data_IF_309459829311
#
_entry.id   IF_309459829311
#
_cell.length_a   1.000
_cell.length_b   1.000
_cell.length_c   1.000
_cell.angle_alpha   90.00
_cell.angle_beta   90.00
_cell.angle_gamma   90.00
#
_symmetry.space_group_name_H-M   'P 1'
#
loop_
_entity.id
_entity.type
_entity.pdbx_description
1 polymer ?
#
# COMPACT_ATOMS: atom_id res chain seq x y z
N UNK A 1 2.26 17.85 -17.11
CA UNK A 1 2.37 16.12 -17.75
C UNK A 1 0.69 16.38 -18.35
N UNK A 2 0.90 15.53 -19.41
CA UNK A 2 -0.38 15.41 -20.27
C UNK A 2 -1.08 14.25 -19.25
N UNK A 3 -2.23 14.19 -18.63
CA UNK A 3 -2.70 13.25 -18.26
C UNK A 3 -3.72 12.63 -19.25
N UNK A 4 -3.75 10.97 -18.83
CA UNK A 4 -4.37 10.25 -19.41
C UNK A 4 -5.38 9.29 -18.76
N UNK A 5 -6.70 9.03 -19.49
CA UNK A 5 -7.69 8.04 -18.88
C UNK A 5 -6.71 6.61 -18.95
N UNK A 6 -7.07 5.82 -17.74
CA UNK A 6 -5.94 4.44 -17.47
C UNK A 6 -6.60 3.80 -18.97
N UNK A 7 -5.74 3.03 -19.63
CA UNK A 7 -6.00 2.26 -20.31
C UNK A 7 -6.24 0.54 -20.50
N UNK A 8 -6.11 0.45 -18.41
CA UNK A 8 -6.79 -0.83 -18.09
C UNK A 8 -8.24 -1.06 -17.87
N UNK A 9 -8.72 -0.38 -17.55
CA UNK A 9 -10.34 0.02 -16.97
C UNK A 9 -11.43 -0.05 -18.44
N UNK A 10 -12.26 -1.19 -18.28
CA UNK A 10 -13.24 -2.00 -18.86
C UNK A 10 -14.13 -1.16 -19.36
N UNK A 11 -14.45 0.05 -18.77
CA UNK A 11 -15.17 1.38 -19.33
C UNK A 11 -14.53 2.69 -19.18
N UNK A 12 -13.56 3.27 -20.01
CA UNK A 12 -12.99 3.94 -19.65
C UNK A 12 -13.83 5.52 -19.75
N UNK A 13 -14.84 5.57 -20.41
CA UNK A 13 -15.93 6.80 -20.41
C UNK A 13 -16.65 7.16 -19.63
N UNK A 14 -17.07 5.96 -18.95
CA UNK A 14 -18.10 6.13 -17.76
C UNK A 14 -17.49 5.62 -16.50
N UNK A 15 -15.92 4.93 -16.55
CA UNK A 15 -15.49 5.70 -14.80
C UNK A 15 -15.52 7.07 -13.71
N UNK A 16 -15.96 6.57 -12.72
CA UNK A 16 -15.65 7.45 -11.88
C UNK A 16 -15.10 7.21 -10.82
N UNK A 17 -14.40 7.35 -10.58
CA UNK A 17 -13.65 6.76 -8.84
C UNK A 17 -15.11 6.70 -7.82
N UNK A 18 -14.76 6.10 -6.75
CA UNK A 18 -15.83 5.62 -5.67
C UNK A 18 -15.94 7.05 -4.79
N UNK A 19 -15.86 8.04 -5.71
CA UNK A 19 -15.43 9.43 -3.98
C UNK A 19 -17.01 8.92 -3.67
N UNK A 20 -17.23 9.51 -2.63
CA UNK A 20 -18.16 9.88 -1.81
C UNK A 20 -18.21 11.45 -1.74
N UNK A 21 -19.57 11.64 -2.31
CA UNK A 21 -19.67 13.38 -2.58
C UNK A 21 -20.03 13.91 -1.00
N UNK A 22 -19.04 14.23 -0.31
CA UNK A 22 -19.11 14.94 0.66
C UNK A 22 -19.92 16.02 0.51
N UNK A 23 -19.87 16.59 -0.30
CA UNK A 23 -20.92 17.93 -0.06
C UNK A 23 -22.85 17.70 -0.21
N UNK A 24 -22.87 16.14 -0.48
CA UNK A 24 -24.26 15.31 -0.35
C UNK A 24 -24.68 14.82 0.62
N UNK A 25 -23.27 14.48 1.53
CA UNK A 25 -23.10 13.60 2.41
C UNK A 25 -22.97 14.10 3.51
N UNK A 26 -23.79 14.92 4.24
CA UNK A 26 -24.22 15.37 5.38
C UNK A 26 -23.19 14.62 6.98
N UNK A 27 -23.30 13.27 7.01
CA UNK A 27 -23.07 12.41 8.02
C UNK A 27 -21.39 12.35 7.71
N UNK A 28 -21.25 11.68 6.48
CA UNK A 28 -20.00 11.44 6.09
C UNK A 28 -19.07 12.60 6.39
N UNK A 29 -19.45 14.20 5.48
CA UNK A 29 -18.48 15.45 5.66
C UNK A 29 -18.44 15.42 7.43
N UNK A 30 -19.61 15.30 8.55
CA UNK A 30 -19.69 15.42 9.46
C UNK A 30 -18.12 14.71 10.09
N UNK A 31 -18.05 13.20 9.62
CA UNK A 31 -17.61 12.75 10.00
C UNK A 31 -15.73 12.95 10.16
N UNK A 32 -15.77 13.36 9.01
CA UNK A 32 -14.33 13.91 8.19
C UNK A 32 -14.02 14.93 8.53
N UNK A 33 -14.85 16.03 8.58
CA UNK A 33 -14.42 17.16 9.18
C UNK A 33 -13.87 16.94 11.17
N UNK A 34 -15.07 15.95 12.03
CA UNK A 34 -14.57 15.64 13.17
C UNK A 34 -13.13 15.49 13.06
N UNK A 35 -13.11 14.55 12.13
CA UNK A 35 -11.44 13.76 12.28
C UNK A 35 -10.19 14.57 11.70
N UNK A 36 -10.56 15.87 10.76
CA UNK A 36 -9.50 16.61 10.88
C UNK A 36 -9.34 17.25 11.73
N UNK A 37 -10.65 17.78 12.87
CA UNK A 37 -10.30 18.92 13.55
C UNK A 37 -9.37 18.04 14.82
N UNK A 38 -9.28 16.90 15.11
CA UNK A 38 -9.09 16.05 16.20
C UNK A 38 -7.44 15.64 15.46
N UNK A 39 -7.19 15.40 14.04
CA UNK A 39 -6.10 15.28 14.03
C UNK A 39 -4.98 17.01 13.71
N UNK A 40 -5.41 18.07 13.46
CA UNK A 40 -4.78 19.12 13.58
C UNK A 40 -4.79 19.58 14.87
N UNK A 41 -5.85 19.41 16.00
CA UNK A 41 -5.43 19.29 17.22
C UNK A 41 -4.45 19.00 17.91
N UNK A 42 -3.90 17.29 17.12
CA UNK A 42 -2.94 17.23 17.56
C UNK A 42 -1.63 17.58 17.30
N UNK A 43 -1.45 18.07 15.71
CA UNK A 43 -0.44 18.62 15.30
C UNK A 43 -0.23 19.96 15.89
N UNK A 44 -1.12 20.81 16.32
CA UNK A 44 -0.93 21.69 17.23
C UNK A 44 -0.29 21.75 18.41
N UNK A 45 -0.59 20.59 19.17
CA UNK A 45 -0.19 20.74 20.33
C UNK A 45 1.36 19.96 20.54
N UNK A 46 1.60 19.08 19.16
CA UNK A 46 3.13 18.85 18.96
C UNK A 46 3.70 19.89 18.50
N UNK A 47 3.34 20.84 17.57
CA UNK A 47 3.69 22.23 17.35
C UNK A 47 4.12 22.88 18.60
N UNK A 48 3.47 23.06 19.49
CA UNK A 48 3.94 23.57 20.74
C UNK A 48 4.70 23.14 21.65
N UNK A 49 4.53 22.29 21.57
CA UNK A 49 5.94 20.89 21.87
C UNK A 49 7.69 21.38 21.37
N UNK A 50 7.23 20.96 20.19
CA UNK A 50 8.33 21.96 19.43
C UNK A 50 8.88 23.10 19.64
N UNK A 51 8.32 23.75 19.85
CA UNK A 51 8.99 25.22 20.16
C UNK A 51 10.36 25.31 20.79
N UNK A 52 11.13 25.83 19.69
CA UNK A 52 12.64 25.78 20.08
C UNK A 52 13.13 26.41 21.45
N UNK A 53 12.53 26.92 21.88
CA UNK A 53 12.90 27.32 23.18
C UNK A 53 12.04 26.70 24.60
N UNK A 54 11.97 25.63 24.34
CA UNK A 54 11.15 24.54 25.37
C UNK A 54 12.25 22.86 25.21
N UNK A 55 13.28 22.80 26.42
CA UNK A 55 13.74 21.84 26.15
C UNK A 55 13.39 20.41 25.77
N UNK A 56 12.17 20.45 26.64
CA UNK A 56 11.57 18.82 26.76
C UNK A 56 11.02 19.11 24.93
N UNK A 57 10.70 19.97 24.74
CA UNK A 57 10.06 19.73 23.55
C UNK A 57 11.35 18.97 22.30
N UNK A 58 12.34 19.55 22.46
CA UNK A 58 13.58 19.29 21.89
C UNK A 58 14.10 17.75 22.02
N UNK A 59 14.12 17.19 23.11
CA UNK A 59 14.55 16.10 23.86
C UNK A 59 13.21 14.99 23.40
N UNK A 60 11.94 15.40 23.23
CA UNK A 60 10.96 14.73 22.83
C UNK A 60 10.81 14.40 21.30
N UNK A 61 10.85 15.48 20.59
CA UNK A 61 11.49 15.05 19.04
C UNK A 61 12.80 13.97 18.45
N UNK A 62 13.94 14.48 19.58
CA UNK A 62 15.04 13.59 19.65
C UNK A 62 14.43 12.84 19.87
N UNK A 63 13.92 12.04 20.45
CA UNK A 63 13.47 10.67 21.29
C UNK A 63 12.75 9.95 20.02
N UNK A 64 11.70 10.65 19.64
CA UNK A 64 11.04 10.39 18.10
C UNK A 64 11.57 10.01 16.95
N UNK A 65 12.97 10.86 16.70
CA UNK A 65 13.42 10.87 15.82
C UNK A 65 14.33 9.42 15.80
N UNK A 66 14.60 8.97 17.11
CA UNK A 66 15.74 8.36 17.57
C UNK A 66 15.15 6.82 17.55
N UNK A 67 13.64 6.62 17.63
CA UNK A 67 12.58 5.58 17.91
C UNK A 67 12.78 5.26 16.06
N UNK A 68 12.45 6.11 15.30
CA UNK A 68 11.84 6.34 13.72
C UNK A 68 13.21 5.91 13.22
N UNK A 69 14.45 6.14 13.84
CA UNK A 69 15.81 5.63 12.93
C UNK A 69 16.22 4.29 13.21
N UNK A 70 15.86 3.71 14.82
CA UNK A 70 15.78 2.68 15.02
C UNK A 70 14.77 1.70 14.45
N UNK A 71 13.86 2.29 13.99
CA UNK A 71 12.92 1.68 12.91
C UNK A 71 13.37 1.45 11.97
N UNK A 72 14.31 2.31 10.84
CA UNK A 72 14.42 2.21 9.72
C UNK A 72 15.59 1.06 9.92
N UNK A 73 16.51 1.54 10.83
CA UNK A 73 17.59 0.52 11.04
C UNK A 73 17.24 -1.50 11.19
N UNK A 74 16.17 -1.41 11.71
CA UNK A 74 15.55 -2.23 11.93
C UNK A 74 14.84 -2.96 10.76
N UNK A 75 13.66 -2.13 10.25
CA UNK A 75 13.97 -2.25 8.32
C UNK A 75 14.70 -2.64 7.52
N UNK A 76 16.24 -1.80 7.62
CA UNK A 76 16.92 -2.03 6.28
C UNK A 76 18.24 -3.10 6.99
N UNK A 77 17.71 -4.29 8.27
CA UNK A 77 18.42 -5.39 8.44
C UNK A 77 17.39 -6.51 8.11
N UNK A 78 16.25 -6.26 8.34
CA UNK A 78 15.20 -6.95 8.45
C UNK A 78 14.31 -7.79 6.58
N UNK A 79 14.38 -6.89 5.74
CA UNK A 79 14.13 -7.08 4.56
C UNK A 79 14.88 -8.61 4.08
N UNK A 80 16.15 -8.81 4.57
CA UNK A 80 16.85 -10.51 4.48
C UNK A 80 15.82 -11.48 5.34
N UNK A 81 15.56 -11.56 6.16
CA UNK A 81 15.06 -12.67 6.81
C UNK A 81 14.00 -12.47 6.66
N UNK A 82 13.06 -11.77 6.09
CA UNK A 82 11.29 -11.88 5.53
C UNK A 82 11.60 -12.55 4.01
N UNK A 83 13.04 -12.19 3.44
CA UNK A 83 13.03 -12.66 2.24
C UNK A 83 13.59 -14.15 2.11
N UNK A 84 13.80 -14.53 3.16
CA UNK A 84 14.58 -15.58 3.68
C UNK A 84 13.87 -16.49 4.21
N UNK A 85 12.70 -16.12 5.16
CA UNK A 85 11.35 -17.06 5.47
C UNK A 85 10.88 -17.42 4.57
N UNK A 86 10.54 -16.29 3.37
CA UNK A 86 9.45 -16.64 2.37
C UNK A 86 10.13 -17.78 1.43
N UNK A 87 11.39 -17.60 0.90
CA UNK A 87 12.08 -18.98 0.47
C UNK A 87 12.34 -19.84 1.19
N UNK A 88 12.35 -20.21 2.59
CA UNK A 88 12.27 -21.32 3.12
C UNK A 88 10.60 -22.15 2.72
N UNK A 89 9.78 -21.79 2.51
CA UNK A 89 8.34 -21.93 2.10
C UNK A 89 8.29 -22.78 0.61
N UNK A 90 8.03 -24.39 0.72
CA UNK A 90 8.18 -25.06 -0.61
C UNK A 90 7.28 -24.92 -1.13
N UNK A 91 6.02 -24.79 -0.65
CA UNK A 91 4.16 -25.06 -0.97
C UNK A 91 3.96 -23.50 -1.35
N UNK A 92 3.76 -23.90 -2.87
CA UNK A 92 3.43 -22.76 -3.51
C UNK A 92 2.41 -21.59 -3.00
N UNK A 93 0.90 -22.53 -2.11
CA UNK A 93 -0.20 -21.80 -2.06
C UNK A 93 0.20 -21.00 -0.37
N UNK A 94 1.01 -22.11 0.35
CA UNK A 94 1.35 -21.36 1.42
C UNK A 94 2.49 -20.07 1.61
N UNK A 95 3.14 -20.07 -0.07
CA UNK A 95 4.16 -18.80 0.11
C UNK A 95 3.52 -17.48 -0.18
N UNK A 96 2.58 -18.50 -0.99
CA UNK A 96 1.27 -16.86 -1.77
C UNK A 96 0.51 -16.56 -0.58
N UNK A 97 -0.13 -17.29 0.25
CA UNK A 97 -0.92 -16.51 1.62
C UNK A 97 -0.04 -16.08 2.62
N UNK A 98 1.33 -16.38 2.77
CA UNK A 98 2.05 -15.67 3.80
C UNK A 98 3.00 -14.43 3.05
N UNK A 99 2.70 -14.14 1.68
CA UNK A 99 2.84 -13.21 1.36
C UNK A 99 1.83 -11.79 1.15
N UNK A 100 0.57 -12.51 0.94
CA UNK A 100 -0.52 -11.53 1.03
C UNK A 100 -0.60 -11.06 2.50
N UNK A 101 -0.38 -11.77 3.69
CA UNK A 101 -0.28 -11.46 5.08
C UNK A 101 0.68 -10.48 4.91
N UNK A 102 2.07 -10.89 4.43
CA UNK A 102 2.94 -9.81 4.66
C UNK A 102 2.81 -8.52 4.03
N UNK A 103 1.94 -8.09 2.90
CA UNK A 103 1.16 -7.32 2.65
C UNK A 103 0.26 -6.77 3.53
N UNK A 104 -0.44 -7.01 3.51
CA UNK A 104 -1.96 -6.59 4.93
C UNK A 104 -1.02 -6.12 6.26
N UNK A 105 -0.31 -6.71 6.45
CA UNK A 105 0.44 -6.48 7.90
C UNK A 105 1.64 -4.97 8.19
N UNK A 106 1.82 -5.29 6.30
CA UNK A 106 2.48 -4.22 6.19
C UNK A 106 1.81 -2.93 6.46
N UNK A 107 0.78 -2.76 5.25
CA UNK A 107 -0.52 -1.87 5.21
C UNK A 107 -1.53 -1.32 6.90
N UNK A 108 -1.06 -2.59 7.93
CA UNK A 108 -1.76 -2.28 8.95
C UNK A 108 -0.32 -0.74 9.87
N UNK A 109 0.66 -1.12 9.46
CA UNK A 109 1.88 -0.05 9.49
C UNK A 109 1.29 1.63 9.37
N UNK A 110 0.22 2.01 9.22
CA UNK A 110 -0.27 3.22 8.20
C UNK A 110 0.07 4.51 9.91
N UNK A 111 0.70 4.92 10.01
CA UNK A 111 0.90 6.26 11.20
C UNK A 111 0.28 7.30 10.50
N UNK A 112 -0.84 7.63 9.40
CA UNK A 112 -1.45 8.18 9.20
C UNK A 112 -2.87 7.94 9.47
N UNK A 113 -3.31 6.54 9.95
CA UNK A 113 -4.55 6.47 10.79
C UNK A 113 -4.42 6.60 11.90
N UNK A 114 -5.15 7.41 12.68
CA UNK A 114 -5.36 7.24 14.05
C UNK A 114 -5.55 6.12 15.08
N UNK A 115 -6.25 5.10 14.53
CA UNK A 115 -6.45 3.49 15.21
C UNK A 115 -5.24 2.70 15.52
N UNK A 116 -3.97 3.03 14.33
CA UNK A 116 -2.76 2.07 14.60
C UNK A 116 -1.59 3.21 15.00
N UNK A 117 -1.90 4.41 14.84
CA UNK A 117 -0.84 5.51 15.96
C UNK A 117 -1.10 5.39 17.21
N UNK A 118 -2.41 4.98 17.69
CA UNK A 118 -2.53 4.98 19.14
C UNK A 118 -2.01 3.18 19.36
N UNK A 119 -2.60 2.47 18.49
CA UNK A 119 -1.62 1.07 18.79
C UNK A 119 -0.28 1.44 18.85
N UNK A 120 0.47 1.68 17.91
CA UNK A 120 1.92 2.14 17.97
C UNK A 120 2.46 2.65 19.28
N UNK A 121 1.69 3.56 19.93
CA UNK A 121 2.36 4.36 21.50
C UNK A 121 2.10 3.50 22.28
N UNK A 122 0.84 2.23 22.30
CA UNK A 122 0.81 1.66 23.60
C UNK A 122 1.49 0.39 23.49
N UNK A 123 2.39 -0.33 22.25
CA UNK A 123 3.16 -1.12 22.13
C UNK A 123 4.49 -0.47 21.26
N UNK A 124 5.90 -0.89 22.26
CA UNK A 124 6.78 0.39 21.75
C UNK A 124 7.80 -0.50 21.02
N UNK A 125 7.19 -2.37 21.18
CA UNK A 125 7.78 -3.14 20.77
C UNK A 125 7.09 -3.77 19.28
N UNK A 126 6.28 -2.73 18.69
CA UNK A 126 5.17 -3.31 17.52
C UNK A 126 5.52 -3.61 16.60
N UNK A 127 6.02 -4.42 15.99
CA UNK A 127 6.79 -5.49 14.47
C UNK A 127 5.98 -6.17 13.57
N UNK A 128 6.26 -6.36 12.47
CA UNK A 128 6.09 -6.72 11.13
C UNK A 128 5.06 -8.51 11.87
N UNK A 129 5.51 -9.37 13.29
CA UNK A 129 4.79 -10.41 13.58
C UNK A 129 3.83 -9.87 14.49
N UNK A 130 3.97 -8.64 15.63
CA UNK A 130 2.73 -8.41 15.86
C UNK A 130 1.69 -8.00 15.04
N UNK A 131 2.06 -6.71 13.45
CA UNK A 131 0.75 -6.87 12.98
C UNK A 131 0.43 -8.33 12.18
N UNK A 132 0.80 -9.13 11.72
CA UNK A 132 0.82 -10.36 11.04
C UNK A 132 -0.51 -11.18 12.03
N UNK A 133 0.42 -11.30 13.52
CA UNK A 133 -1.13 -11.38 14.33
C UNK A 133 -2.19 -10.91 14.90
N UNK A 134 -2.24 -9.39 14.07
CA UNK A 134 -3.71 -8.72 14.82
C UNK A 134 -4.43 -8.91 13.43
N UNK A 135 -4.16 -9.52 12.31
CA UNK A 135 -4.65 -9.55 10.50
C UNK A 135 -5.14 -10.83 11.21
N UNK A 136 -7.24 -10.46 11.56
CA UNK A 136 -8.09 -11.28 10.86
C UNK A 136 -7.78 -12.95 10.73
N UNK A 137 -8.22 -14.34 11.13
CA UNK A 137 -8.22 -15.50 10.65
C UNK A 137 -8.98 -15.45 9.44
N UNK A 138 -8.84 -15.90 8.39
CA UNK A 138 -9.77 -16.71 7.28
C UNK A 138 -11.00 -17.40 7.57
N UNK A 139 -12.09 -17.40 7.21
CA UNK A 139 -12.15 -16.16 5.74
C UNK A 139 -12.50 -14.47 6.57
N UNK A 140 -11.46 -13.83 4.98
CA UNK A 140 -11.66 -12.51 5.12
C UNK A 140 -12.87 -11.66 4.87
N UNK A 141 -13.28 -10.15 5.49
CA UNK A 141 -14.38 -10.00 4.96
C UNK A 141 -15.01 -9.83 3.57
N UNK A 142 -13.14 -9.39 2.84
CA UNK A 142 -13.21 -10.17 1.14
C UNK A 142 -11.97 -11.38 1.03
N UNK A 143 -12.69 -12.34 0.72
CA UNK A 143 -11.72 -12.94 0.36
C UNK A 143 -11.58 -14.06 -0.90
N UNK A 144 -10.74 -13.31 -1.63
CA UNK A 144 -10.78 -14.04 -2.70
C UNK A 144 -9.28 -14.80 -3.08
N UNK A 145 -8.67 -15.02 -2.04
CA UNK A 145 -7.05 -15.32 -1.76
C UNK A 145 -7.36 -16.99 -2.90
N UNK A 146 -7.67 -18.09 -2.37
CA UNK A 146 -7.78 -19.13 -3.20
C UNK A 146 -8.02 -18.63 -4.74
N UNK A 147 -8.82 -17.99 -5.11
CA UNK A 147 -9.35 -17.67 -6.63
C UNK A 147 -7.91 -17.43 -7.12
N UNK A 148 -7.08 -16.27 -6.44
CA UNK A 148 -6.03 -15.67 -7.34
C UNK A 148 -4.73 -17.16 -6.94
N UNK A 149 -4.34 -18.00 -6.37
CA UNK A 149 -3.67 -18.95 -6.13
C UNK A 149 -4.45 -19.72 -7.44
N UNK A 150 -5.65 -20.17 -7.99
CA UNK A 150 -5.57 -21.28 -8.54
C UNK A 150 -5.67 -20.30 -10.07
N UNK A 151 -5.86 -18.92 -10.02
CA UNK A 151 -5.13 -18.53 -11.31
C UNK A 151 -3.73 -18.20 -11.61
N UNK A 152 -3.12 -17.95 -10.68
CA UNK A 152 -1.20 -18.10 -10.73
C UNK A 152 -0.85 -19.80 -10.98
N UNK A 153 -1.78 -20.60 -10.87
CA UNK A 153 -1.49 -22.23 -10.50
C UNK A 153 -1.94 -21.97 -12.30
N UNK A 154 -2.20 -21.24 -13.27
CA UNK A 154 -2.72 -21.57 -14.33
C UNK A 154 -2.29 -20.76 -15.63
N UNK A 155 -1.65 -19.46 -15.08
CA UNK A 155 -1.32 -18.71 -15.46
C UNK A 155 -0.57 -17.85 -15.07
N UNK A 156 0.60 -17.22 -16.36
CA UNK A 156 2.00 -16.27 -15.71
C UNK A 156 1.61 -15.25 -16.57
N UNK A 157 1.27 -13.70 -15.58
CA UNK A 157 1.35 -12.38 -15.89
C UNK A 157 2.57 -12.03 -16.79
N UNK A 158 2.04 -11.64 -18.04
CA UNK A 158 2.90 -10.95 -18.17
C UNK A 158 3.73 -9.72 -17.80
N UNK A 159 3.07 -8.87 -17.54
CA UNK A 159 3.11 -7.42 -16.74
C UNK A 159 1.90 -6.60 -16.09
N UNK A 160 2.43 -6.90 -14.44
CA UNK A 160 2.01 -6.53 -13.72
C UNK A 160 2.16 -4.78 -13.26
N UNK A 161 1.09 -3.58 -13.43
CA UNK A 161 0.96 -2.39 -12.47
C UNK A 161 0.52 -2.49 -11.33
N UNK A 162 1.75 -1.99 -10.13
CA UNK A 162 1.16 -2.17 -8.99
C UNK A 162 1.31 -0.91 -7.99
N UNK A 163 -0.16 0.12 -7.64
CA UNK A 163 0.09 0.94 -7.22
C UNK A 163 -0.10 0.96 -5.41
N UNK A 164 1.39 1.18 -5.13
CA UNK A 164 1.63 1.14 -3.22
C UNK A 164 1.25 2.13 -2.62
N UNK A 165 1.10 2.27 -1.58
CA UNK A 165 0.23 2.47 -0.93
C UNK A 165 1.52 3.65 0.59
N UNK A 166 2.11 2.76 1.42
CA UNK A 166 2.81 3.63 2.35
C UNK A 166 3.81 3.22 2.06
N UNK A 167 4.98 4.40 2.64
CA UNK A 167 6.63 4.04 2.91
C UNK A 167 6.77 3.13 4.25
N UNK A 168 8.21 2.79 4.38
CA UNK A 168 8.63 2.21 5.56
C UNK A 168 8.33 0.39 5.16
N UNK A 169 7.78 0.29 6.09
CA UNK A 169 7.59 -1.22 6.20
C UNK A 169 6.71 -1.69 5.77
N UNK A 170 5.35 -1.06 4.86
CA UNK A 170 4.31 -1.38 4.10
C UNK A 170 5.06 -1.96 2.76
N UNK A 171 5.91 -0.85 2.20
CA UNK A 171 6.66 -1.53 1.21
C UNK A 171 7.86 -2.37 1.15
N UNK A 172 8.40 -2.29 2.07
CA UNK A 172 10.12 -2.94 2.60
C UNK A 172 9.17 -4.31 3.22
N UNK A 173 8.84 -4.47 3.62
CA UNK A 173 8.38 -6.33 4.30
C UNK A 173 7.19 -6.69 3.67
N UNK A 174 6.29 -5.94 2.99
CA UNK A 174 5.02 -6.41 2.44
C UNK A 174 4.98 -6.18 1.08
N UNK A 175 4.98 -5.22 0.40
CA UNK A 175 5.09 -5.20 -1.34
C UNK A 175 6.27 -6.14 -1.72
N UNK A 176 7.47 -5.28 -1.16
CA UNK A 176 8.91 -5.84 -2.04
C UNK A 176 9.00 -7.38 -1.93
N UNK A 177 8.40 -8.63 -1.17
CA UNK A 177 8.82 -9.73 -1.37
C UNK A 177 7.40 -9.98 -2.47
N UNK A 178 6.30 -9.22 -2.16
CA UNK A 178 5.37 -9.89 -3.15
C UNK A 178 5.64 -9.88 -4.63
N UNK A 179 6.26 -8.29 -5.01
CA UNK A 179 6.72 -8.15 -6.48
C UNK A 179 7.82 -9.22 -6.73
N UNK A 180 8.88 -8.95 -5.56
CA UNK A 180 10.11 -10.67 -5.76
C UNK A 180 9.41 -11.71 -6.44
N UNK A 181 8.52 -12.69 -5.53
CA UNK A 181 7.86 -13.55 -6.39
C UNK A 181 6.82 -13.28 -7.47
N UNK A 182 6.40 -12.11 -7.99
CA UNK A 182 6.00 -12.33 -9.32
C UNK A 182 6.93 -11.89 -10.41
N UNK A 183 8.12 -11.11 -10.07
CA UNK A 183 9.25 -11.29 -11.26
C UNK A 183 9.98 -12.82 -10.75
N UNK A 184 9.75 -13.70 -10.62
CA UNK A 184 10.94 -14.93 -10.42
C UNK A 184 9.65 -15.80 -10.80
N UNK A 185 8.58 -15.55 -10.91
CA UNK A 185 7.63 -15.77 -12.27
C UNK A 185 8.09 -15.76 -13.36
N UNK A 186 8.67 -14.33 -13.61
CA UNK A 186 8.89 -14.12 -15.28
C UNK A 186 7.66 -12.80 -15.72
N UNK A 187 6.57 -12.32 -14.61
CA UNK A 187 6.11 -10.91 -14.67
C UNK A 187 6.97 -9.83 -14.58
N UNK A 188 6.89 -9.21 -15.88
CA UNK A 188 7.28 -7.68 -15.65
C UNK A 188 6.42 -7.03 -14.10
N UNK A 189 7.17 -6.33 -13.82
CA UNK A 189 6.41 -5.12 -12.80
C UNK A 189 6.72 -3.64 -12.92
N UNK A 190 6.03 -3.17 -13.09
CA UNK A 190 5.90 -1.63 -12.86
C UNK A 190 5.28 -1.23 -11.80
N UNK A 191 5.85 -0.45 -10.68
CA UNK A 191 5.58 -0.11 -9.57
C UNK A 191 5.41 1.50 -9.93
N UNK A 192 4.21 2.04 -9.10
CA UNK A 192 3.82 3.28 -9.53
C UNK A 192 3.69 3.68 -7.68
N UNK A 193 4.02 4.92 -7.85
CA UNK A 193 3.95 5.80 -6.22
C UNK A 193 3.51 7.37 -6.28
N UNK A 194 3.48 8.16 -5.75
CA UNK A 194 2.46 9.29 -5.47
C UNK A 194 3.67 10.20 -6.44
N UNK A 195 3.45 11.19 -6.98
CA UNK A 195 4.36 12.32 -7.64
C UNK A 195 4.97 13.12 -6.09
N UNK A 196 3.98 13.46 -5.10
CA UNK A 196 3.82 14.26 -4.54
C UNK A 196 3.96 13.79 -2.51
N UNK A 197 4.54 14.03 -2.21
CA UNK A 197 4.44 13.52 -0.53
C UNK A 197 3.12 14.12 0.04
N UNK A 198 2.58 12.88 0.36
CA UNK A 198 0.95 12.94 1.66
C UNK A 198 0.99 12.07 2.50
N UNK A 199 0.75 12.33 3.75
CA UNK A 199 0.90 11.70 4.97
C UNK A 199 2.23 10.69 5.09
N UNK A 200 1.86 9.31 5.01
CA UNK A 200 3.17 8.64 5.06
C UNK A 200 2.61 7.43 3.52
N UNK A 201 2.41 8.04 2.58
CA UNK A 201 2.43 7.30 1.57
C UNK A 201 4.07 7.20 0.50
N UNK A 202 3.91 6.34 0.08
CA UNK A 202 5.38 6.54 -0.65
C UNK A 202 5.59 7.58 -1.67
N UNK A 203 6.62 8.20 -1.73
CA UNK A 203 6.53 9.26 -2.63
C UNK A 203 7.64 8.31 -3.89
N UNK A 204 7.62 8.44 -5.23
CA UNK A 204 8.41 7.77 -6.29
C UNK A 204 9.72 8.21 -6.01
N UNK A 205 10.25 9.43 -5.77
CA UNK A 205 11.84 9.48 -4.71
C UNK A 205 12.12 8.36 -4.23
N UNK A 206 11.39 8.79 -2.88
CA UNK A 206 11.20 7.19 -2.06
C UNK A 206 11.72 5.71 -2.79
N UNK A 207 10.36 5.29 -3.25
CA UNK A 207 10.38 4.72 -4.17
C UNK A 207 11.31 3.60 -4.46
N UNK A 208 12.29 4.80 -5.38
CA UNK A 208 13.16 4.75 -6.41
C UNK A 208 14.76 4.10 -5.69
N UNK A 209 14.72 5.10 -4.52
CA UNK A 209 15.60 4.70 -3.54
C UNK A 209 15.69 3.61 -2.30
N UNK A 210 14.49 2.99 -2.17
CA UNK A 210 14.13 1.20 -2.02
C UNK A 210 14.56 0.50 -3.05
N UNK A 211 14.18 0.60 -4.26
CA UNK A 211 14.37 -0.21 -5.08
C UNK A 211 16.16 0.20 -5.31
N UNK A 212 16.59 1.03 -5.26
CA UNK A 212 17.73 0.92 -5.51
C UNK A 212 18.90 -0.07 -4.34
N UNK A 213 18.16 0.65 -3.05
CA UNK A 213 18.87 -0.48 -2.09
C UNK A 213 18.89 -1.66 -1.58
N UNK A 214 17.46 -2.23 -2.13
CA UNK A 214 16.87 -3.19 -2.28
C UNK A 214 17.78 -4.43 -3.14
N UNK A 215 18.25 -3.86 -4.27
CA UNK A 215 19.11 -4.10 -5.39
C UNK A 215 20.38 -4.66 -4.74
N UNK A 216 21.09 -4.12 -3.93
CA UNK A 216 22.20 -4.51 -3.33
C UNK A 216 21.97 -5.39 -2.74
N UNK A 217 21.62 -6.26 -2.08
CA UNK A 217 20.85 -7.37 -1.09
C UNK A 217 20.46 -8.31 -2.29
N UNK A 218 19.74 -8.09 -2.97
CA UNK A 218 18.96 -9.36 -3.34
C UNK A 218 19.23 -9.02 -5.34
N UNK A 219 19.91 -10.09 -5.60
CA UNK A 219 19.78 -10.78 -7.07
C UNK A 219 18.87 -10.49 -7.78
N UNK A 220 17.51 -10.87 -7.71
CA UNK A 220 16.27 -11.01 -8.59
C UNK A 220 15.99 -9.50 -8.81
N UNK A 221 16.14 -8.92 -7.96
CA UNK A 221 15.65 -7.79 -8.03
C UNK A 221 16.12 -6.76 -8.59
N UNK A 222 18.09 -6.68 -8.69
CA UNK A 222 19.48 -6.23 -8.92
C UNK A 222 19.25 -6.38 -10.69
N UNK A 223 18.80 -7.67 -10.68
CA UNK A 223 18.50 -8.34 -12.53
C UNK A 223 17.47 -7.89 -12.89
N UNK A 224 16.44 -7.64 -12.45
CA UNK A 224 15.20 -7.34 -12.98
C UNK A 224 15.13 -5.54 -13.23
N UNK A 225 15.58 -4.90 -12.45
CA UNK A 225 16.21 -3.48 -12.60
C UNK A 225 17.00 -3.08 -13.54
N UNK A 226 17.86 -4.03 -13.80
CA UNK A 226 18.72 -4.16 -14.98
C UNK A 226 18.45 -4.48 -16.23
N UNK A 227 17.72 -5.16 -16.45
CA UNK A 227 16.56 -5.71 -17.49
C UNK A 227 15.42 -5.22 -17.77
N UNK A 228 15.16 -3.91 -17.16
CA UNK A 228 13.71 -3.23 -17.41
C UNK A 228 12.58 -4.19 -17.05
N UNK A 229 12.93 -5.40 -15.87
CA UNK A 229 11.30 -6.05 -16.11
C UNK A 229 11.02 -5.40 -14.68
N UNK A 230 11.18 -4.62 -14.04
CA UNK A 230 11.28 -3.76 -12.90
C UNK A 230 11.54 -2.29 -13.26
N UNK A 231 10.46 -1.95 -13.02
CA UNK A 231 10.48 -0.38 -13.45
C UNK A 231 9.55 0.55 -12.45
N UNK A 232 9.65 1.61 -12.18
CA UNK A 232 9.60 2.58 -10.85
C UNK A 232 9.32 4.09 -12.13
N UNK A 233 7.69 4.08 -11.23
CA UNK A 233 7.59 5.94 -12.31
C UNK A 233 5.86 6.28 -11.36
N UNK A 234 5.95 7.37 -11.04
CA UNK A 234 5.55 8.32 -10.47
C UNK A 234 4.02 8.26 -11.05
N UNK A 235 3.00 8.20 -9.91
CA UNK A 235 1.13 8.35 -10.77
C UNK A 235 0.78 9.58 -10.76
N UNK A 236 1.37 10.38 -10.45
CA UNK A 236 0.53 11.78 -10.67
C UNK A 236 -0.19 12.31 -9.17
N UNK A 237 -0.29 11.69 -8.75
CA UNK A 237 -1.18 12.03 -7.29
C UNK A 237 -0.46 12.17 -6.49
N UNK A 238 -1.23 13.46 -5.51
CA UNK A 238 -1.21 13.85 -4.22
C UNK A 238 -1.77 14.03 -3.14
N UNK A 239 -2.01 12.69 -3.02
CA UNK A 239 -3.25 12.02 -2.09
C UNK A 239 -2.86 10.58 -2.09
N UNK A 240 -3.63 10.14 -0.78
CA UNK A 240 -3.96 8.51 -0.46
C UNK A 240 -4.80 7.66 -1.71
N UNK A 241 -5.84 8.63 -2.11
CA UNK A 241 -6.68 8.52 -3.09
C UNK A 241 -6.33 8.35 -4.21
N UNK A 242 -6.72 7.25 -5.67
CA UNK A 242 -6.17 7.41 -7.13
C UNK A 242 -7.38 7.60 -7.81
N UNK A 243 -7.22 8.77 -8.82
CA UNK A 243 -7.99 8.93 -9.59
C UNK A 243 -7.62 8.48 -10.85
N UNK A 244 -7.66 7.38 -11.12
CA UNK A 244 -7.38 6.94 -12.46
C UNK A 244 -7.91 7.44 -13.81
N UNK A 245 -8.69 8.88 -14.22
CA UNK A 245 -8.22 9.42 -15.06
C UNK A 245 -7.36 10.45 -15.06
N UNK A 246 -6.74 10.62 -14.15
CA UNK A 246 -5.65 12.07 -13.96
C UNK A 246 -4.37 11.13 -14.02
N UNK A 247 -3.83 9.99 -14.64
CA UNK A 247 -2.80 9.58 -14.92
C UNK A 247 -1.86 10.04 -15.97
N UNK A 248 -0.53 10.18 -15.41
CA UNK A 248 0.21 10.58 -16.46
C UNK A 248 0.62 9.62 -17.89
N UNK A 249 0.76 10.24 -19.25
CA UNK A 249 0.58 9.61 -20.16
C UNK A 249 2.16 8.66 -20.26
N UNK A 250 2.98 8.76 -19.88
CA UNK A 250 4.17 8.31 -19.71
C UNK A 250 3.81 6.83 -18.66
N UNK A 251 3.13 6.92 -17.70
CA UNK A 251 2.52 5.37 -16.97
C UNK A 251 1.49 5.00 -18.12
N UNK A 252 0.62 5.41 -18.75
CA UNK A 252 -0.35 4.89 -19.45
C UNK A 252 0.09 4.25 -20.91
N UNK A 253 1.14 4.78 -21.02
CA UNK A 253 2.42 4.00 -22.33
C UNK A 253 2.90 2.73 -21.53
N UNK A 254 3.49 2.97 -20.28
CA UNK A 254 3.73 1.49 -19.90
C UNK A 254 2.93 0.67 -19.93
N UNK A 255 1.83 1.28 -18.96
CA UNK A 255 0.51 -0.42 -18.72
C UNK A 255 -0.34 -0.84 -19.65
N UNK A 256 0.17 -0.11 -20.89
CA UNK A 256 -1.18 -0.71 -21.56
C UNK A 256 -1.14 -2.24 -22.25
N UNK A 257 0.36 -2.44 -21.98
CA UNK A 257 0.05 -4.30 -22.09
C UNK A 257 0.47 -4.85 -20.94
N UNK A 258 0.22 -4.41 -19.79
CA UNK A 258 -0.39 -4.83 -18.63
C UNK A 258 -1.54 -5.81 -18.57
N UNK A 259 -1.60 -6.91 -18.14
CA UNK A 259 -2.54 -8.12 -17.76
C UNK A 259 -2.66 -8.31 -16.43
N UNK A 260 -2.57 -7.69 -15.67
CA UNK A 260 -2.56 -7.58 -13.94
C UNK A 260 -2.43 -5.91 -13.89
N UNK A 261 -3.16 -5.48 -12.81
CA UNK A 261 -3.62 -4.38 -12.45
C UNK A 261 -3.84 -4.70 -10.48
N UNK A 262 -2.91 -3.89 -9.79
CA UNK A 262 -2.84 -4.14 -8.05
C UNK A 262 -3.21 -2.71 -7.23
N UNK A 263 -4.43 -2.74 -6.65
CA UNK A 263 -4.25 -1.67 -5.97
C UNK A 263 -4.38 -1.66 -4.76
N UNK A 264 -3.04 -1.30 -3.85
CA UNK A 264 -2.85 -1.42 -2.24
C UNK A 264 -3.28 -0.04 -1.83
N UNK A 265 -3.69 -0.61 -0.57
CA UNK A 265 -4.40 0.61 0.08
C UNK A 265 -5.28 0.82 0.34
N UNK A 266 -6.00 1.31 1.72
CA UNK A 266 -7.40 1.77 1.58
C UNK A 266 -7.70 2.74 0.92
N UNK A 267 -7.04 4.09 0.57
CA UNK A 267 -6.64 5.46 0.18
C UNK A 267 -6.71 4.58 -1.68
N UNK A 268 -6.40 4.34 -2.24
CA UNK A 268 -6.25 3.50 -3.65
C UNK A 268 -7.33 2.64 -4.09
N UNK A 269 -7.62 1.52 -3.48
CA UNK A 269 -7.99 1.02 -3.38
C UNK A 269 -9.36 0.83 -3.08
N UNK A 270 -9.75 1.04 -2.11
CA UNK A 270 -11.14 0.52 -0.96
C UNK A 270 -12.01 2.25 -1.26
N UNK A 271 -11.01 3.59 -0.77
CA UNK A 271 -12.43 4.86 -1.03
C UNK A 271 -12.46 5.31 -2.57
N UNK A 272 -11.83 4.69 -3.30
CA UNK A 272 -11.70 5.12 -4.87
C UNK A 272 -11.78 4.30 -5.92
N UNK A 273 -11.76 2.82 -5.37
CA UNK A 273 -11.71 1.76 -6.52
C UNK A 273 -12.72 0.69 -6.36
N UNK A 274 -13.35 0.31 -5.11
CA UNK A 274 -13.44 -1.11 -4.65
C UNK A 274 -14.70 -1.46 -5.82
N UNK A 275 -15.25 -0.97 -6.47
CA UNK A 275 -16.20 -1.64 -7.42
C UNK A 275 -15.67 -1.15 -8.83
N UNK A 276 -14.13 -0.35 -9.41
CA UNK A 276 -14.04 -0.47 -10.19
C UNK A 276 -13.35 -1.68 -11.31
N UNK A 277 -14.41 -1.87 -12.42
CA UNK A 277 -13.92 -3.10 -13.41
C UNK A 277 -12.79 -2.56 -13.61
N UNK A 278 -11.84 -3.55 -14.20
CA UNK A 278 -10.62 -3.56 -15.14
C UNK A 278 -10.94 -4.41 -16.53
N UNK A 279 -10.34 -4.48 -17.65
CA UNK A 279 -10.23 -4.81 -18.80
C UNK A 279 -9.59 -6.25 -18.68
N UNK A 280 -8.32 -6.24 -17.34
CA UNK A 280 -7.31 -7.08 -17.19
C UNK A 280 -7.47 -7.65 -15.67
N UNK A 281 -6.83 -9.23 -15.51
CA UNK A 281 -7.09 -9.10 -13.88
C UNK A 281 -6.45 -8.05 -12.39
N UNK A 282 -7.70 -7.96 -12.10
CA UNK A 282 -7.48 -6.96 -10.98
C UNK A 282 -7.28 -7.57 -9.42
N UNK A 283 -6.61 -7.06 -8.77
CA UNK A 283 -6.54 -6.85 -7.15
C UNK A 283 -6.61 -6.04 -6.39
N UNK A 284 -7.30 -5.81 -5.28
CA UNK A 284 -7.57 -4.73 -4.67
C UNK A 284 -7.30 -5.44 -2.87
N UNK A 285 -6.15 -4.71 -2.41
CA UNK A 285 -5.61 -5.24 -1.19
C UNK A 285 -5.70 -4.13 -0.08
N UNK A 286 -6.26 -4.53 1.43
CA UNK A 286 -6.46 -3.50 2.36
C UNK A 286 -6.92 -3.75 3.41
N UNK A 287 -6.30 -3.02 4.07
CA UNK A 287 -7.25 -3.23 5.97
C UNK A 287 -7.74 -2.38 6.13
N UNK A 288 -8.87 -2.33 6.94
CA UNK A 288 -9.86 -1.42 6.53
C UNK A 288 -9.89 -0.25 8.26
N UNK A 289 -8.98 0.50 7.96
CA UNK A 289 -8.54 1.16 9.47
C UNK A 289 -9.67 2.29 9.74
N UNK A 290 -10.39 2.66 9.20
CA UNK A 290 -10.95 3.70 9.01
C UNK A 290 -12.71 3.00 9.48
N UNK A 291 -13.19 3.01 10.88
CA UNK A 291 -14.19 2.91 11.39
C UNK A 291 -15.53 2.80 10.97
N UNK A 292 -15.11 4.03 10.34
CA UNK A 292 -16.64 4.35 9.29
C UNK A 292 -16.54 4.23 7.87
N UNK A 293 -15.48 3.93 7.60
CA UNK A 293 -15.86 3.37 6.44
C UNK A 293 -16.01 1.67 6.58
N UNK A 294 -15.71 1.08 7.67
CA UNK A 294 -15.47 -0.34 8.14
C UNK A 294 -16.72 -0.86 7.96
N UNK A 295 -17.71 0.08 8.55
CA UNK A 295 -19.05 0.36 9.25
C UNK A 295 -20.10 0.43 7.98
N UNK A 296 -19.63 1.23 7.13
CA UNK A 296 -20.80 1.90 5.37
C UNK A 296 -20.01 0.37 4.60
N UNK A 297 -19.21 -0.36 4.87
CA UNK A 297 -19.27 -1.49 4.03
C UNK A 297 -20.01 -2.76 4.76
N UNK A 298 -20.23 -2.73 5.97
CA UNK A 298 -21.05 -3.82 6.59
C UNK A 298 -19.70 -4.31 7.82
N UNK A 299 -18.48 -3.77 7.35
CA UNK A 299 -17.64 -4.37 7.99
C UNK A 299 -17.13 -3.88 9.35
N UNK A 300 -15.91 -4.77 10.17
CA UNK A 300 -15.67 -4.53 11.20
C UNK A 300 -13.95 -3.14 10.87
N UNK A 301 -13.51 -2.61 11.96
CA UNK A 301 -12.24 -2.08 11.83
C UNK A 301 -11.47 -2.98 12.17
N UNK A 302 -10.28 -2.88 11.32
CA UNK A 302 -9.37 -3.82 10.69
C UNK A 302 -9.70 -5.23 10.36
N UNK A 303 -11.36 -5.35 9.53
CA UNK A 303 -11.31 -5.81 8.79
C UNK A 303 -10.57 -6.08 7.09
N UNK A 304 -10.12 -7.02 6.49
CA UNK A 304 -9.39 -7.68 5.48
C UNK A 304 -10.19 -7.80 4.15
N UNK A 305 -9.47 -6.91 2.94
CA UNK A 305 -9.68 -7.23 1.67
C UNK A 305 -8.42 -7.37 1.13
N UNK A 306 -9.35 -8.14 0.48
CA UNK A 306 -8.31 -9.59 -0.42
C UNK A 306 -9.31 -9.45 -1.91
N UNK A 307 -9.62 -8.64 -2.57
CA UNK A 307 -10.34 -8.54 -3.74
C UNK A 307 -9.55 -8.91 -5.07
N UNK A 308 -9.89 -10.71 -5.40
CA UNK A 308 -9.23 -10.17 -6.60
C UNK A 308 -10.81 -10.50 -7.94
N UNK A 309 -10.41 -9.84 -8.59
CA UNK A 309 -11.35 -9.79 -10.25
C UNK A 309 -10.45 -10.32 -11.43
N UNK A 310 -10.56 -11.99 -12.15
CA UNK A 310 -10.54 -12.02 -13.22
C UNK A 310 -10.99 -11.01 -14.45
N UNK A 311 -9.79 -10.78 -15.37
CA UNK A 311 -10.86 -10.00 -16.90
C UNK A 311 -11.95 -10.87 -17.52
N UNK A 312 -12.58 -10.04 -17.85
CA UNK A 312 -13.86 -10.82 -17.96
C UNK A 312 -13.85 -10.44 -19.95
#
# INVERSE_FOLDING_TARGET
MNNRICPLLKDPENYTPDIQDLLSNEVERNYWLATLERTVAKFVDKAGELNPDNPKATEDAKSCLQKFQQLIEKIKSDPRERIDEIDLINDFNEKWLELIKGVLAGNVFDWGSEAVAKMLAEVPTFGLSHAMDTIEERPWFIDHVNLWIERLNSHTFKSAVIFVDNAGVDFVLGILPFIRELLTMGTRVILTANSYPSLNDVTYQELNLYCCSAAQQCNVLKDAISSGQLVTIENGQKGPCLDLKNIPSELCDLMVESDLIVLEGMGRSVHTNLNTEFAVDSIKIAVLKNEWLAKSLGANQFSVIFKYEPAV
#
